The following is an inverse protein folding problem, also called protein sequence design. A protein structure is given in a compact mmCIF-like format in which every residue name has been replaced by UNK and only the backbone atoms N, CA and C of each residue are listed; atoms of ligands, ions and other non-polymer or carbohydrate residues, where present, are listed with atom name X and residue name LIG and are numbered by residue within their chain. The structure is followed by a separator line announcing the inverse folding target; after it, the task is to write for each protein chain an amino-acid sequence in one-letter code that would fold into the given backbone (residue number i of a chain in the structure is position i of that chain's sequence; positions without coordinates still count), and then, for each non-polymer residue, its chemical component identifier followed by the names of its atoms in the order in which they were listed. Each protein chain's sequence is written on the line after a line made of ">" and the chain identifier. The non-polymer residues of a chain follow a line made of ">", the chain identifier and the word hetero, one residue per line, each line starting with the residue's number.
data_IF_091173726425
#
_entry.id   IF_091173726425
#
_cell.length_a   1.000
_cell.length_b   1.000
_cell.length_c   1.000
_cell.angle_alpha   90.00
_cell.angle_beta   90.00
_cell.angle_gamma   90.00
#
_symmetry.space_group_name_H-M   'P 1'
#
loop_
_entity.id
_entity.type
_entity.pdbx_description
1 polymer ?
#
# COMPACT_ATOMS: atom_id res chain seq x y z
N UNK A 1 13.56 6.40 26.90
CA UNK A 1 13.71 4.81 26.99
C UNK A 1 12.82 4.36 25.80
N UNK A 2 13.75 3.69 25.37
CA UNK A 2 13.46 2.83 23.48
C UNK A 2 12.00 2.58 24.20
N UNK A 3 10.94 2.95 23.15
CA UNK A 3 9.46 1.95 22.97
C UNK A 3 9.73 0.78 22.14
N UNK A 4 9.26 0.21 22.30
CA UNK A 4 9.25 -1.51 22.00
C UNK A 4 7.63 -1.45 20.69
N UNK A 5 8.01 -0.92 20.00
CA UNK A 5 6.88 -0.81 19.14
C UNK A 5 7.34 -1.25 18.07
N UNK A 6 7.03 -2.33 16.67
CA UNK A 6 7.40 -2.96 15.85
C UNK A 6 7.57 -1.92 14.40
N UNK A 7 6.38 -0.92 14.98
CA UNK A 7 6.15 0.40 13.76
C UNK A 7 7.10 1.28 14.02
N UNK A 8 7.40 1.68 15.47
CA UNK A 8 8.69 2.67 15.57
C UNK A 8 10.29 1.77 15.16
N UNK A 9 10.54 1.72 14.53
CA UNK A 9 11.94 1.10 13.74
C UNK A 9 12.72 2.25 13.97
N UNK A 10 13.90 2.51 14.27
CA UNK A 10 15.09 3.78 13.89
C UNK A 10 15.72 3.53 12.67
N UNK A 11 15.47 4.82 11.85
CA UNK A 11 15.72 5.21 10.87
C UNK A 11 17.37 5.21 10.03
N UNK A 12 17.54 5.48 8.97
CA UNK A 12 18.66 5.55 8.70
C UNK A 12 19.43 7.05 8.93
N UNK A 13 18.45 8.09 8.50
CA UNK A 13 18.07 9.17 9.06
C UNK A 13 17.82 9.82 9.82
N UNK A 14 16.98 9.41 10.27
CA UNK A 14 15.48 9.93 11.10
C UNK A 14 15.57 9.23 12.58
N UNK A 15 15.25 9.81 13.73
CA UNK A 15 15.45 8.52 14.95
C UNK A 15 14.47 7.55 14.80
N UNK A 16 13.25 8.12 13.93
CA UNK A 16 12.18 6.57 13.61
C UNK A 16 11.95 6.24 12.44
N UNK A 17 11.72 5.23 11.40
CA UNK A 17 11.57 5.70 9.86
C UNK A 17 9.98 5.79 9.83
N UNK A 18 10.26 6.30 8.56
CA UNK A 18 8.48 6.93 8.05
C UNK A 18 7.71 5.76 7.31
N UNK A 19 8.37 4.89 7.35
CA UNK A 19 7.90 3.51 6.31
C UNK A 19 8.30 1.81 6.86
N UNK A 20 7.15 2.19 7.97
CA UNK A 20 7.28 0.65 8.74
C UNK A 20 6.45 -0.16 7.57
N UNK A 21 6.83 -1.77 7.98
CA UNK A 21 6.40 -2.56 6.67
C UNK A 21 4.92 -2.77 7.05
N UNK A 22 4.25 -2.28 5.66
CA UNK A 22 3.22 -2.49 5.36
C UNK A 22 3.38 -3.79 4.48
N UNK A 23 2.69 -5.08 5.06
CA UNK A 23 2.41 -6.09 4.75
C UNK A 23 1.49 -6.44 4.35
N UNK A 24 0.67 -6.91 3.14
CA UNK A 24 -0.64 -7.20 3.34
C UNK A 24 -0.75 -8.76 2.59
N UNK A 25 -1.43 -9.25 4.29
CA UNK A 25 -1.78 -10.54 3.74
C UNK A 25 -2.73 -10.95 3.58
N UNK A 26 -2.90 -11.73 1.89
CA UNK A 26 -4.66 -11.81 1.42
C UNK A 26 -4.99 -13.09 1.20
N UNK A 27 -5.80 -14.02 2.69
CA UNK A 27 -5.88 -15.09 2.28
C UNK A 27 -6.93 -15.81 0.57
N UNK A 28 -5.67 -16.80 0.56
CA UNK A 28 -6.24 -17.12 -1.25
C UNK A 28 -7.35 -18.45 -0.58
N UNK A 29 -8.73 -18.68 -1.57
CA UNK A 29 -9.31 -19.56 -1.58
C UNK A 29 -8.38 -20.94 -2.03
N UNK A 30 -8.43 -22.27 -0.24
CA UNK A 30 -7.87 -23.54 -0.83
C UNK A 30 -8.16 -24.11 -2.36
N UNK A 31 -8.91 -24.33 -2.43
CA UNK A 31 -9.21 -24.88 -3.74
C UNK A 31 -10.02 -23.63 -4.40
N UNK A 32 -8.52 -23.39 -5.84
CA UNK A 32 -9.81 -22.74 -7.06
C UNK A 32 -11.07 -24.11 -7.24
N UNK A 33 -12.09 -23.67 -7.21
CA UNK A 33 -13.11 -24.27 -8.24
C UNK A 33 -12.37 -25.13 -9.29
N UNK A 34 -12.54 -25.98 -10.35
CA UNK A 34 -12.25 -26.54 -11.59
C UNK A 34 -12.42 -24.74 -12.83
N UNK A 35 -11.73 -23.84 -12.15
CA UNK A 35 -12.08 -22.03 -12.62
C UNK A 35 -11.27 -22.18 -13.57
N UNK A 36 -10.09 -23.07 -14.36
CA UNK A 36 -8.85 -22.48 -15.39
C UNK A 36 -10.66 -22.76 -16.84
N UNK A 37 -11.46 -22.97 -16.64
CA UNK A 37 -12.62 -23.04 -17.40
C UNK A 37 -13.05 -21.10 -16.88
N UNK A 38 -14.16 -21.70 -15.78
CA UNK A 38 -14.98 -20.41 -15.92
C UNK A 38 -14.27 -18.97 -15.25
N UNK A 39 -12.79 -18.59 -14.90
CA UNK A 39 -12.48 -17.49 -14.99
C UNK A 39 -11.87 -17.01 -16.10
N UNK A 40 -11.47 -17.91 -17.15
CA UNK A 40 -10.97 -17.61 -18.50
C UNK A 40 -12.74 -17.12 -19.04
N UNK A 41 -13.89 -17.94 -18.41
CA UNK A 41 -15.01 -17.48 -19.23
C UNK A 41 -15.45 -16.10 -18.62
N UNK A 42 -15.05 -15.66 -17.79
CA UNK A 42 -15.55 -14.39 -17.09
C UNK A 42 -14.60 -13.06 -17.48
N UNK A 43 -13.45 -12.93 -17.53
CA UNK A 43 -12.25 -12.59 -17.83
C UNK A 43 -11.67 -12.62 -19.29
N UNK A 44 -12.00 -12.28 -20.15
CA UNK A 44 -11.72 -12.12 -21.81
C UNK A 44 -10.20 -12.22 -21.75
N UNK A 45 -9.76 -13.31 -22.84
CA UNK A 45 -8.28 -13.30 -22.63
C UNK A 45 -7.92 -11.98 -22.92
N UNK A 46 -7.81 -10.74 -23.50
CA UNK A 46 -7.48 -9.87 -23.73
C UNK A 46 -7.40 -9.18 -22.47
N UNK A 47 -8.58 -9.11 -21.52
CA UNK A 47 -8.47 -8.11 -20.45
C UNK A 47 -7.53 -8.98 -19.30
N UNK A 48 -7.34 -9.97 -19.59
CA UNK A 48 -6.54 -10.85 -18.75
C UNK A 48 -4.43 -10.60 -19.47
N UNK A 49 -4.47 -10.23 -20.39
CA UNK A 49 -3.17 -9.83 -21.30
C UNK A 49 -3.12 -7.92 -20.64
N UNK A 50 -4.50 -7.59 -20.66
CA UNK A 50 -3.40 -6.43 -20.56
C UNK A 50 -3.78 -6.12 -18.86
N UNK A 51 -4.21 -6.97 -17.80
CA UNK A 51 -4.33 -6.49 -16.31
C UNK A 51 -2.93 -6.96 -15.95
N UNK A 52 -2.28 -8.13 -16.89
CA UNK A 52 -1.31 -8.62 -16.64
C UNK A 52 0.01 -8.15 -17.01
N UNK A 53 -0.19 -7.16 -18.28
CA UNK A 53 0.92 -5.66 -19.00
C UNK A 53 1.09 -4.46 -17.71
N UNK A 54 -0.08 -4.47 -17.28
CA UNK A 54 0.11 -3.37 -16.59
C UNK A 54 0.44 -3.69 -15.00
N UNK A 55 -0.10 -4.71 -14.46
CA UNK A 55 0.30 -5.21 -13.25
C UNK A 55 1.62 -6.28 -12.60
N UNK A 56 1.86 -6.85 -13.68
CA UNK A 56 2.54 -7.53 -13.87
C UNK A 56 2.10 -8.91 -12.76
N UNK A 57 0.83 -9.46 -12.84
CA UNK A 57 0.64 -10.58 -12.19
C UNK A 57 0.56 -11.47 -13.61
N UNK A 58 0.99 -12.83 -12.64
CA UNK A 58 0.81 -14.09 -13.71
C UNK A 58 -0.97 -14.03 -14.18
N UNK A 59 -0.98 -15.18 -15.26
CA UNK A 59 -2.03 -15.46 -15.01
C UNK A 59 -2.96 -15.96 -14.23
N UNK A 60 -2.44 -17.43 -13.55
CA UNK A 60 -2.60 -18.00 -12.15
C UNK A 60 -2.53 -16.88 -10.97
N UNK A 61 -1.92 -15.85 -10.56
CA UNK A 61 -2.17 -14.91 -9.78
C UNK A 61 -3.61 -14.12 -10.28
N UNK A 62 -3.63 -13.78 -10.99
CA UNK A 62 -4.80 -12.83 -11.49
C UNK A 62 -5.96 -13.93 -11.66
N UNK A 63 -6.19 -14.96 -11.85
CA UNK A 63 -7.45 -16.09 -11.46
C UNK A 63 -7.40 -16.32 -10.15
N UNK A 64 -6.49 -16.28 -9.32
CA UNK A 64 -6.42 -16.96 -8.04
C UNK A 64 -7.01 -15.39 -7.17
N UNK A 65 -6.57 -13.88 -7.49
CA UNK A 65 -7.23 -12.98 -7.01
C UNK A 65 -8.52 -12.55 -7.62
N UNK A 66 -9.34 -13.10 -8.61
CA UNK A 66 -9.95 -12.80 -9.09
C UNK A 66 -11.05 -13.83 -8.47
N UNK A 67 -10.87 -15.27 -7.61
CA UNK A 67 -11.54 -15.91 -7.36
C UNK A 67 -12.05 -14.82 -5.53
N UNK A 68 -10.64 -14.57 -5.24
CA UNK A 68 -10.56 -13.40 -3.63
C UNK A 68 -11.28 -12.31 -4.04
N UNK A 69 -11.73 -11.47 -5.07
CA UNK A 69 -12.54 -10.29 -5.52
C UNK A 69 -14.00 -10.97 -5.78
N UNK A 70 -14.36 -11.86 -6.27
CA UNK A 70 -15.68 -12.26 -5.89
C UNK A 70 -15.88 -12.90 -5.05
N UNK A 71 -15.33 -13.59 -4.00
CA UNK A 71 -15.81 -13.89 -2.76
C UNK A 71 -15.52 -12.73 -1.66
N UNK A 72 -14.95 -11.46 -1.94
CA UNK A 72 -15.22 -10.15 -1.44
C UNK A 72 -16.91 -9.64 -1.52
N UNK A 73 -17.11 -9.71 -3.16
CA UNK A 73 -18.01 -9.25 -3.42
C UNK A 73 -18.84 -9.98 -3.57
N UNK A 74 -19.80 -9.61 -1.95
CA UNK A 74 -21.33 -10.03 -1.63
C UNK A 74 -22.49 -9.63 -2.52
N UNK A 75 -22.13 -8.47 -3.03
CA UNK A 75 -23.88 -7.69 -4.11
C UNK A 75 -23.33 -8.27 -5.18
N UNK A 76 -22.13 -9.21 -5.51
CA UNK A 76 -22.06 -10.45 -6.80
C UNK A 76 -22.27 -8.49 -8.09
N UNK A 77 -22.21 -7.79 -8.10
CA UNK A 77 -22.25 -6.32 -8.67
C UNK A 77 -20.65 -6.22 -9.20
N UNK A 78 -19.53 -6.89 -9.39
CA UNK A 78 -18.51 -7.07 -10.42
C UNK A 78 -17.57 -5.41 -9.25
N UNK A 79 -18.16 -4.89 -8.23
CA UNK A 79 -17.34 -4.45 -7.48
C UNK A 79 -17.12 -4.53 -6.25
N UNK A 80 -16.27 -4.03 -5.12
CA UNK A 80 -16.14 -3.63 -3.88
C UNK A 80 -15.90 -3.00 -3.16
N UNK A 81 -16.76 -2.45 -2.41
CA UNK A 81 -16.86 -1.21 -1.61
C UNK A 81 -15.78 -1.34 0.08
N UNK A 82 -16.06 -0.17 0.91
CA UNK A 82 -15.03 -0.01 2.12
C UNK A 82 -15.33 -1.12 2.78
N UNK A 83 -16.92 -1.57 3.16
CA UNK A 83 -17.61 -2.69 4.09
C UNK A 83 -17.30 -3.75 3.34
N UNK A 84 -16.98 -4.19 2.14
CA UNK A 84 -16.27 -5.40 1.66
C UNK A 84 -15.00 -5.77 1.98
N UNK A 85 -13.96 -4.55 2.09
CA UNK A 85 -12.54 -4.83 2.40
C UNK A 85 -12.47 -4.85 4.18
N UNK A 86 -13.59 -4.23 4.93
CA UNK A 86 -13.18 -4.27 6.12
C UNK A 86 -13.61 -5.73 7.09
N UNK A 87 -14.29 -6.91 5.90
CA UNK A 87 -14.54 -7.90 6.50
C UNK A 87 -13.20 -8.65 6.31
N UNK A 88 -11.67 -8.34 6.07
CA UNK A 88 -11.17 -8.97 5.70
C UNK A 88 -10.18 -8.99 7.04
N UNK A 89 -10.19 -9.83 7.67
CA UNK A 89 -9.18 -9.79 9.10
C UNK A 89 -8.41 -9.31 9.41
N UNK A 90 -7.28 -9.63 8.01
CA UNK A 90 -5.87 -8.99 8.16
C UNK A 90 -5.76 -7.48 7.97
N UNK A 91 -6.74 -7.09 7.39
CA UNK A 91 -7.14 -5.43 7.04
C UNK A 91 -7.74 -5.29 8.45
N UNK A 92 -8.52 -5.37 8.83
CA UNK A 92 -9.00 -4.97 10.15
C UNK A 92 -8.19 -4.75 11.71
N UNK A 93 -6.78 -5.54 11.47
CA UNK A 93 -6.33 -5.92 12.41
C UNK A 93 -4.50 -5.13 11.98
N UNK A 94 -4.68 -4.45 11.29
CA UNK A 94 -4.21 -3.38 10.43
C UNK A 94 -4.03 -2.11 10.75
N UNK A 95 -3.13 -1.61 11.81
CA UNK A 95 -3.20 -0.03 12.04
C UNK A 95 -3.44 0.88 11.03
N UNK A 96 -2.70 0.15 9.89
CA UNK A 96 -3.01 0.96 9.06
C UNK A 96 -4.56 0.51 7.86
N UNK A 97 -4.85 -0.15 8.22
CA UNK A 97 -5.87 -1.11 7.55
C UNK A 97 -6.90 0.14 6.89
N UNK A 98 -7.48 0.85 7.58
CA UNK A 98 -8.32 2.17 6.70
C UNK A 98 -7.84 2.76 5.35
N UNK A 99 -6.52 2.77 6.12
CA UNK A 99 -5.91 3.74 4.71
C UNK A 99 -5.26 2.79 3.89
N UNK A 100 -5.15 2.04 3.71
CA UNK A 100 -4.86 0.96 2.47
C UNK A 100 -5.86 0.62 1.71
N UNK A 101 -6.92 0.56 2.85
CA UNK A 101 -8.53 0.35 2.10
C UNK A 101 -8.49 1.94 1.41
N UNK A 102 -9.00 2.53 1.49
CA UNK A 102 -8.79 4.07 0.96
C UNK A 102 -8.07 4.13 -0.13
N UNK A 103 -6.73 3.87 -0.27
CA UNK A 103 -5.80 3.67 -1.50
C UNK A 103 -6.19 2.41 -2.67
N UNK A 104 -7.72 1.75 -2.22
CA UNK A 104 -8.29 1.31 -3.66
C UNK A 104 -9.53 2.32 -4.51
N UNK A 105 -9.76 3.35 -3.71
CA UNK A 105 -10.69 3.82 -4.30
C UNK A 105 -9.95 5.04 -4.32
N UNK A 106 -10.47 5.74 -5.93
CA UNK A 106 -10.40 6.98 -6.69
C UNK A 106 -10.70 8.19 -5.73
N UNK A 107 -10.46 9.28 -5.77
CA UNK A 107 -11.06 10.00 -5.17
C UNK A 107 -12.68 10.38 -5.33
N UNK A 108 -13.86 10.43 -4.90
CA UNK A 108 -15.16 10.56 -5.12
C UNK A 108 -15.75 9.32 -5.38
N UNK A 109 -14.76 8.17 -4.94
CA UNK A 109 -15.67 6.75 -5.62
C UNK A 109 -15.46 6.24 -4.42
N UNK A 110 -16.47 5.36 -4.24
CA UNK A 110 -16.85 4.30 -2.95
C UNK A 110 -17.04 3.13 -3.86
N UNK A 111 -16.24 2.42 -4.78
CA UNK A 111 -16.55 0.96 -4.94
C UNK A 111 -14.98 1.11 -6.10
N UNK A 112 -14.58 0.10 -6.49
CA UNK A 112 -13.30 -0.46 -6.79
C UNK A 112 -14.33 -1.65 -7.80
N UNK A 113 -13.50 -1.79 -8.99
CA UNK A 113 -13.55 -3.19 -9.72
C UNK A 113 -12.54 -3.63 -9.91
N UNK A 114 -12.31 -4.70 -10.43
CA UNK A 114 -11.44 -6.01 -10.45
C UNK A 114 -10.25 -5.35 -11.04
N UNK A 115 -9.95 -4.59 -12.15
CA UNK A 115 -8.74 -3.93 -12.29
C UNK A 115 -7.90 -2.94 -11.18
N UNK A 116 -8.91 -2.32 -10.76
CA UNK A 116 -8.59 -1.15 -10.05
C UNK A 116 -7.93 -2.13 -8.66
N UNK A 117 -8.85 -2.83 -8.63
CA UNK A 117 -8.25 -3.86 -7.40
C UNK A 117 -6.70 -4.31 -7.58
N UNK A 118 -6.66 -5.17 -8.70
CA UNK A 118 -5.43 -5.43 -9.00
C UNK A 118 -4.38 -4.59 -8.94
N UNK A 119 -4.50 -3.29 -9.78
CA UNK A 119 -3.57 -2.14 -9.74
C UNK A 119 -3.40 -1.80 -8.17
N UNK A 120 -3.93 -1.62 -7.82
CA UNK A 120 -3.38 -1.44 -5.85
C UNK A 120 -2.56 -2.51 -5.08
N UNK A 121 -2.85 -3.76 -5.41
CA UNK A 121 -2.24 -4.83 -5.35
C UNK A 121 -1.01 -4.72 -5.68
N UNK A 122 -0.72 -4.27 -7.15
CA UNK A 122 0.45 -4.47 -8.14
C UNK A 122 1.45 -3.58 -7.47
N UNK A 123 1.03 -2.45 -6.38
CA UNK A 123 2.33 -2.03 -5.67
C UNK A 123 2.85 -2.47 -4.39
N UNK A 124 2.52 -3.75 -4.28
CA UNK A 124 2.86 -4.63 -3.09
C UNK A 124 3.77 -5.77 -3.82
N UNK A 125 3.67 -5.73 -4.70
CA UNK A 125 4.75 -6.64 -5.67
C UNK A 125 6.17 -7.06 -5.33
N UNK A 126 7.29 -7.85 -4.91
CA UNK A 126 8.93 -7.36 -4.88
C UNK A 126 8.98 -6.94 -6.36
N UNK A 127 10.14 -5.98 -5.84
CA UNK A 127 10.90 -5.39 -7.37
C UNK A 127 11.82 -6.62 -7.95
N UNK A 128 11.62 -6.45 -9.54
CA UNK A 128 12.18 -8.03 -9.90
C UNK A 128 13.83 -7.02 -10.46
N UNK A 129 14.88 -7.37 -10.12
CA UNK A 129 15.85 -7.31 -10.43
C UNK A 129 16.27 -6.83 -11.50
N UNK A 130 15.60 -7.66 -12.70
CA UNK A 130 15.71 -7.02 -14.02
C UNK A 130 14.87 -6.03 -14.42
N UNK A 131 14.16 -5.23 -13.32
CA UNK A 131 13.26 -3.62 -13.98
C UNK A 131 14.62 -2.57 -14.47
N UNK A 132 16.10 -2.27 -14.26
CA UNK A 132 17.07 -1.95 -14.79
C UNK A 132 17.43 -2.02 -16.41
N UNK A 133 16.51 -2.98 -16.37
CA UNK A 133 16.72 -2.84 -18.24
C UNK A 133 15.42 -3.05 -19.17
N UNK A 134 14.61 -2.65 -18.58
CA UNK A 134 13.69 -2.04 -19.40
C UNK A 134 13.24 -0.69 -19.84
N UNK A 135 12.46 -0.41 -20.70
CA UNK A 135 12.56 0.14 -22.05
C UNK A 135 12.44 1.64 -21.43
N UNK A 136 13.14 2.38 -21.42
CA UNK A 136 12.75 3.92 -21.03
C UNK A 136 12.23 4.54 -21.19
N UNK A 137 11.01 3.95 -22.21
CA UNK A 137 10.18 5.03 -22.74
C UNK A 137 8.93 4.43 -22.33
N UNK A 138 8.70 3.18 -21.65
CA UNK A 138 8.08 2.77 -21.17
C UNK A 138 7.28 2.82 -19.71
N UNK A 139 5.97 2.99 -19.66
CA UNK A 139 5.33 3.14 -18.32
C UNK A 139 6.20 2.56 -16.67
N UNK A 140 6.29 3.51 -16.46
CA UNK A 140 6.89 3.52 -15.08
C UNK A 140 6.22 2.01 -14.13
N UNK A 141 6.85 0.92 -13.98
CA UNK A 141 5.96 -0.10 -13.41
C UNK A 141 5.54 -0.13 -11.47
N UNK A 142 3.69 -0.35 -11.92
CA UNK A 142 3.23 -0.30 -10.37
C UNK A 142 4.29 -0.12 -9.25
N UNK A 143 5.16 -1.57 -9.13
CA UNK A 143 6.03 -2.18 -8.19
C UNK A 143 7.49 -1.54 -8.10
N UNK A 144 7.31 -0.42 -8.79
CA UNK A 144 8.77 0.30 -8.86
C UNK A 144 9.41 1.00 -7.14
N UNK A 145 10.31 1.43 -7.26
CA UNK A 145 10.53 2.04 -6.00
C UNK A 145 9.88 3.60 -5.79
N UNK A 146 9.82 4.36 -6.91
CA UNK A 146 9.16 5.46 -7.11
C UNK A 146 7.43 5.11 -7.13
N UNK A 147 6.68 4.52 -7.31
CA UNK A 147 5.36 4.27 -7.44
C UNK A 147 5.13 3.77 -5.88
N UNK A 148 6.03 3.12 -5.53
CA UNK A 148 5.96 2.33 -3.92
C UNK A 148 5.94 3.51 -2.97
N UNK A 149 6.96 4.48 -2.38
CA UNK A 149 7.29 5.56 -2.28
C UNK A 149 5.58 6.61 -2.53
N UNK A 150 5.74 6.71 -3.79
CA UNK A 150 4.19 7.60 -3.52
C UNK A 150 3.01 6.78 -3.48
N UNK A 151 2.58 5.78 -3.27
CA UNK A 151 1.88 4.66 -2.59
C UNK A 151 1.91 4.99 -1.06
N UNK A 152 2.87 5.12 -0.68
CA UNK A 152 3.36 5.42 1.11
C UNK A 152 3.10 6.72 1.34
N UNK A 153 3.57 7.72 1.00
CA UNK A 153 3.36 8.82 1.06
C UNK A 153 1.53 9.25 1.12
N UNK A 154 0.85 8.99 0.38
CA UNK A 154 -0.59 9.11 0.31
C UNK A 154 -1.34 8.10 1.18
N UNK A 155 -0.29 7.73 1.90
CA UNK A 155 -1.13 6.96 2.96
C UNK A 155 -0.83 7.53 4.19
N UNK A 156 -0.47 8.80 4.43
CA UNK A 156 0.21 9.54 5.03
C UNK A 156 -0.64 11.14 5.21
N UNK A 157 -0.34 11.70 3.75
CA UNK A 157 -1.11 12.54 3.33
C UNK A 157 -2.24 12.62 3.51
N UNK A 158 -3.28 12.83 4.12
CA UNK A 158 -4.78 12.69 4.94
C UNK A 158 -5.48 13.39 3.83
N UNK A 159 -5.53 14.41 3.96
CA UNK A 159 -6.40 15.99 3.06
C UNK A 159 -6.20 15.80 1.33
N UNK A 160 -4.85 14.88 1.09
CA UNK A 160 -4.16 14.93 0.15
C UNK A 160 -3.73 16.28 -0.96
N UNK A 161 -3.31 17.40 -0.19
CA UNK A 161 -2.74 18.21 -0.95
C UNK A 161 -1.29 18.22 -1.28
N UNK A 162 -0.36 17.13 -1.42
CA UNK A 162 0.77 16.88 -1.52
C UNK A 162 1.60 17.04 -0.47
N UNK A 163 1.83 17.19 0.42
CA UNK A 163 2.84 17.45 1.70
C UNK A 163 2.07 16.59 2.80
N UNK A 164 2.96 16.21 4.02
CA UNK A 164 2.68 15.64 4.87
C UNK A 164 2.97 16.52 6.44
N UNK A 165 1.80 17.50 6.37
CA UNK A 165 1.86 18.26 7.45
C UNK A 165 2.27 17.58 9.27
N UNK A 166 2.72 18.35 10.13
CA UNK A 166 2.54 17.95 11.46
C UNK A 166 1.66 17.12 11.85
N UNK A 167 0.30 17.19 11.74
CA UNK A 167 -0.87 16.74 12.70
C UNK A 167 -1.36 15.80 11.81
N UNK A 168 -0.97 15.17 10.56
CA UNK A 168 -0.96 14.03 9.74
C UNK A 168 -0.03 12.99 10.12
N UNK A 169 1.14 13.79 10.31
CA UNK A 169 2.12 12.53 10.42
C UNK A 169 2.27 12.11 12.42
N UNK A 170 1.20 12.75 13.00
CA UNK A 170 0.60 13.06 13.92
C UNK A 170 -0.60 11.68 14.53
N UNK A 171 -1.19 11.85 13.72
CA UNK A 171 -2.63 10.83 13.29
C UNK A 171 -1.89 9.56 12.93
N UNK A 172 -1.34 9.89 12.02
CA UNK A 172 -1.01 8.18 11.40
C UNK A 172 -0.06 7.25 12.54
N UNK A 173 1.08 8.01 13.12
CA UNK A 173 2.16 7.70 13.67
C UNK A 173 1.34 7.19 15.48
N UNK A 174 0.19 7.72 15.59
CA UNK A 174 -0.71 7.07 16.49
C UNK A 174 -1.50 6.05 16.09
N UNK A 175 -2.38 5.98 15.12
CA UNK A 175 -2.65 4.85 14.46
C UNK A 175 -1.61 3.53 14.90
N UNK A 176 -0.31 3.72 14.27
CA UNK A 176 0.67 2.69 14.46
C UNK A 176 1.28 2.01 15.64
N UNK A 177 1.28 3.03 16.74
CA UNK A 177 1.37 2.89 18.17
C UNK A 177 0.38 2.80 18.68
N UNK A 178 -0.69 3.06 18.95
CA UNK A 178 -1.67 2.60 19.60
C UNK A 178 -1.51 3.43 20.82
N UNK A 179 -2.01 3.46 21.96
CA UNK A 179 -1.83 3.93 23.19
C UNK A 179 -0.83 3.64 24.38
N UNK A 180 0.47 2.68 23.52
CA UNK A 180 1.71 2.58 24.41
C UNK A 180 2.55 3.75 24.77
N UNK A 181 2.32 4.98 24.17
CA UNK A 181 2.80 6.02 23.96
C UNK A 181 1.95 7.26 24.49
N UNK A 182 2.80 7.91 25.05
CA UNK A 182 2.15 9.33 25.46
C UNK A 182 2.26 10.66 23.96
N UNK A 183 1.36 11.21 24.21
CA UNK A 183 0.91 12.09 22.94
C UNK A 183 2.14 13.24 23.20
N UNK A 184 2.93 13.30 24.16
CA UNK A 184 3.76 14.24 24.78
C UNK A 184 5.04 13.63 23.56
N UNK A 185 5.56 12.44 23.88
CA UNK A 185 6.63 11.53 22.82
C UNK A 185 6.14 11.17 21.53
N UNK A 186 4.98 11.26 21.41
CA UNK A 186 4.60 11.31 19.75
C UNK A 186 4.83 12.73 19.64
N UNK A 187 4.04 13.40 19.85
CA UNK A 187 4.37 15.11 19.15
C UNK A 187 6.08 15.19 19.07
N UNK A 188 6.92 14.74 20.20
CA UNK A 188 8.30 14.79 20.33
C UNK A 188 8.98 14.14 19.05
N UNK A 189 7.96 12.75 18.55
CA UNK A 189 8.72 12.09 17.37
C UNK A 189 8.14 12.72 15.94
N UNK A 190 7.03 13.34 15.94
CA UNK A 190 6.95 13.90 14.83
C UNK A 190 7.49 15.31 14.47
N UNK A 191 7.43 16.25 15.63
CA UNK A 191 8.54 17.93 15.59
C UNK A 191 9.79 17.17 14.45
N UNK A 192 10.38 16.01 15.84
CA UNK A 192 12.00 15.93 14.90
C UNK A 192 11.83 15.33 14.17
N UNK A 193 10.65 14.55 13.59
CA UNK A 193 10.83 14.19 12.12
C UNK A 193 10.52 15.49 10.81
N UNK A 194 9.79 15.84 11.60
CA UNK A 194 9.35 17.21 10.29
C UNK A 194 10.44 18.08 10.73
N UNK A 195 11.62 18.26 11.56
CA UNK A 195 12.68 19.12 11.25
C UNK A 195 13.80 18.62 10.94
N UNK A 196 13.67 17.35 10.96
CA UNK A 196 14.94 16.82 10.21
C UNK A 196 14.74 16.58 8.53
N UNK A 197 13.47 16.34 8.16
CA UNK A 197 13.07 15.73 6.83
C UNK A 197 12.79 17.36 5.52
N UNK A 198 12.13 18.08 6.40
CA UNK A 198 11.87 19.64 6.26
C UNK A 198 12.98 20.22 5.34
N UNK A 199 13.14 20.59 4.33
CA UNK A 199 14.61 21.53 3.92
C UNK A 199 14.49 22.66 3.48
N UNK A 200 13.29 23.03 2.88
CA UNK A 200 12.46 24.81 3.21
C UNK A 200 12.15 25.10 3.46
N UNK A 201 11.67 24.39 4.75
CA UNK A 201 11.20 25.16 6.05
C UNK A 201 9.43 25.58 5.65
N UNK A 202 8.55 25.01 4.87
CA UNK A 202 7.31 25.05 4.99
C UNK A 202 6.60 24.48 6.14
N UNK A 203 7.18 23.66 7.26
CA UNK A 203 7.04 23.24 8.55
C UNK A 203 6.07 21.72 8.18
N UNK A 204 6.22 20.98 6.20
CA UNK A 204 5.57 19.87 6.64
C UNK A 204 6.44 18.49 5.43
N UNK A 205 6.11 18.01 4.89
CA UNK A 205 7.49 17.19 4.29
C UNK A 205 6.77 16.94 3.12
N UNK A 206 7.34 17.82 1.58
CA UNK A 206 6.92 17.23 0.23
C UNK A 206 7.09 15.95 -0.04
N UNK A 207 6.65 15.78 -1.31
CA UNK A 207 7.01 14.00 -1.84
C UNK A 207 8.83 13.97 -1.86
N UNK A 208 9.32 15.12 -2.30
CA UNK A 208 10.39 15.13 -2.60
C UNK A 208 11.27 14.93 -0.94
N UNK A 209 10.65 15.23 -0.16
CA UNK A 209 11.64 15.37 0.76
C UNK A 209 11.38 14.03 1.45
N UNK A 210 10.22 13.28 1.44
CA UNK A 210 10.04 12.05 1.74
C UNK A 210 10.94 11.26 1.10
N UNK A 211 10.96 11.04 -0.17
CA UNK A 211 11.93 10.61 -0.86
C UNK A 211 13.38 10.08 -0.48
N UNK A 212 13.91 11.82 -0.47
CA UNK A 212 15.21 12.17 -0.28
C UNK A 212 15.56 11.31 1.15
N UNK A 213 14.49 11.32 2.39
CA UNK A 213 14.52 10.83 3.57
C UNK A 213 15.05 9.36 3.43
N UNK A 214 13.94 8.36 2.57
CA UNK A 214 14.22 7.44 2.79
C UNK A 214 14.50 6.68 1.37
N UNK A 215 15.90 7.20 1.20
CA UNK A 215 16.90 7.09 0.23
C UNK A 215 16.84 5.83 0.54
N UNK A 216 17.92 5.55 1.99
CA UNK A 216 18.40 4.63 2.07
C UNK A 216 17.56 3.53 2.86
N UNK A 217 16.50 3.65 2.79
CA UNK A 217 15.61 2.44 3.31
C UNK A 217 15.12 1.87 1.96
N UNK A 218 15.45 0.33 2.49
CA UNK A 218 14.86 -1.24 1.62
C UNK A 218 13.73 -0.95 1.70
N UNK A 219 12.12 -0.17 0.86
CA UNK A 219 10.96 0.00 0.60
C UNK A 219 10.42 -1.26 -0.04
N UNK A 220 11.35 -2.08 -0.64
CA UNK A 220 10.87 -3.58 -1.22
C UNK A 220 10.93 -4.70 -0.07
N UNK A 221 11.27 -4.40 0.87
CA UNK A 221 10.97 -5.02 2.36
C UNK A 221 10.21 -4.67 2.72
N UNK A 222 9.67 -3.81 3.09
CA UNK A 222 8.85 -2.82 3.50
C UNK A 222 7.44 -3.07 3.23
N UNK A 223 6.99 -2.92 1.63
CA UNK A 223 5.91 -2.65 1.26
C UNK A 223 5.66 -4.56 0.38
N UNK A 224 5.13 -5.18 1.27
CA UNK A 224 5.11 -6.97 0.06
C UNK A 224 3.70 -7.52 0.60
N UNK A 225 3.43 -7.75 -0.29
CA UNK A 225 1.92 -8.87 -0.43
C UNK A 225 2.32 -10.56 -0.43
N UNK A 226 1.42 -10.83 0.67
CA UNK A 226 1.62 -12.07 0.62
C UNK A 226 0.08 -12.93 0.70
N UNK A 227 0.00 -13.96 -0.49
CA UNK A 227 -0.62 -15.11 -0.43
C UNK A 227 -0.47 -15.90 0.55
N UNK A 228 -1.81 -16.13 1.38
CA UNK A 228 -2.06 -17.11 2.54
C UNK A 228 -2.94 -18.11 1.77
N UNK A 229 -2.15 -19.46 2.12
CA UNK A 229 -3.05 -20.76 1.42
C UNK A 229 -3.94 -21.20 2.55
#
# INVERSE_FOLDING_TARGET
>A
ETVPSPFLTPGPSLPYSLLPPLRLALPLPEELPSLGSRASTLLRDEELEEIKKETGFSHSQITRLYSRFTSLDKGENGTLSREDFQRIPELAINPLGDRIINAFFSEGEDQVNFRGFMRTLAHFRPIEDNEKSKDVNGPEPLNSRSNKLHFAFRLYDLDKDDKISRDELLQVLRMMVGVNISDEQLGSIADRTIQEADQDGDSAISFTEFVKVLEKVDVEQKMSIRFLH
#
